data_IF_617277229712
#
_entry.id   IF_617277229712
#
_cell.length_a   1.000
_cell.length_b   1.000
_cell.length_c   1.000
_cell.angle_alpha   90.00
_cell.angle_beta   90.00
_cell.angle_gamma   90.00
#
_symmetry.space_group_name_H-M   'P 1'
#
loop_
_entity.id
_entity.type
_entity.pdbx_description
1 polymer ?
#
# COMPACT_ATOMS: atom_id res chain seq x y z
N UNK A 1 23.61 7.96 -17.58
CA UNK A 1 23.88 6.70 -18.11
C UNK A 1 21.98 6.13 -17.42
N UNK A 2 21.52 5.50 -18.15
CA UNK A 2 20.74 4.65 -17.90
C UNK A 2 21.19 3.48 -16.84
N UNK A 3 20.50 2.93 -15.30
CA UNK A 3 20.70 1.97 -14.53
C UNK A 3 19.42 1.16 -15.12
N UNK A 4 19.87 -0.36 -14.88
CA UNK A 4 18.37 -1.49 -14.81
C UNK A 4 18.96 -2.27 -13.42
N UNK A 5 17.59 -2.10 -12.40
CA UNK A 5 17.64 -2.66 -11.22
C UNK A 5 16.14 -3.55 -11.63
N UNK A 6 16.49 -5.25 -11.19
CA UNK A 6 15.94 -5.94 -10.84
C UNK A 6 15.97 -6.48 -9.20
N UNK A 7 14.65 -6.28 -8.46
CA UNK A 7 14.89 -7.09 -7.48
C UNK A 7 13.24 -7.56 -6.95
N UNK A 8 13.34 -8.96 -6.35
CA UNK A 8 12.11 -9.30 -6.29
C UNK A 8 11.69 -8.87 -4.31
N UNK A 9 10.39 -8.82 -3.76
CA UNK A 9 10.61 -8.66 -2.69
C UNK A 9 9.58 -9.72 -2.23
N UNK A 10 9.60 -10.37 -1.28
CA UNK A 10 8.83 -11.67 -0.47
C UNK A 10 8.71 -11.30 0.93
N UNK A 11 7.40 -10.81 1.29
CA UNK A 11 6.33 -10.94 2.77
C UNK A 11 5.71 -12.01 2.76
N UNK A 12 5.73 -12.62 3.85
CA UNK A 12 4.78 -13.92 4.81
C UNK A 12 3.34 -12.90 4.63
N UNK A 13 2.45 -13.44 4.77
CA UNK A 13 1.15 -13.11 5.25
C UNK A 13 1.08 -13.80 6.44
N UNK A 14 -0.14 -12.79 7.21
CA UNK A 14 -0.65 -13.75 8.34
C UNK A 14 -1.53 -14.62 7.87
N UNK A 15 -1.61 -15.45 8.66
CA UNK A 15 -2.35 -17.06 8.00
C UNK A 15 -3.76 -16.79 8.05
N UNK A 16 -4.43 -15.88 8.65
CA UNK A 16 -5.97 -15.48 8.80
C UNK A 16 -6.41 -14.32 7.77
N UNK A 17 -5.38 -14.05 6.73
CA UNK A 17 -5.62 -13.28 5.70
C UNK A 17 -5.75 -14.23 4.59
N UNK A 18 -7.32 -14.41 3.84
CA UNK A 18 -7.41 -15.28 2.57
C UNK A 18 -6.76 -14.96 1.44
N UNK A 19 -6.73 -15.27 0.35
CA UNK A 19 -5.82 -15.69 -0.69
C UNK A 19 -7.21 -14.66 -1.78
N UNK A 20 -8.43 -14.74 -1.62
CA UNK A 20 -9.14 -13.88 -2.32
C UNK A 20 -9.29 -12.53 -1.78
N UNK A 21 -8.84 -12.24 -0.82
CA UNK A 21 -8.74 -10.90 0.08
C UNK A 21 -7.04 -10.06 -0.79
N UNK A 22 -6.45 -10.61 -1.03
CA UNK A 22 -5.40 -10.42 -1.38
C UNK A 22 -5.29 -9.99 -2.91
N UNK A 23 -5.93 -10.80 -3.68
CA UNK A 23 -6.00 -10.95 -5.14
C UNK A 23 -7.33 -9.76 -5.65
N UNK A 24 -8.27 -9.73 -4.70
CA UNK A 24 -9.52 -8.63 -4.57
C UNK A 24 -8.71 -7.36 -4.37
N UNK A 25 -7.72 -7.30 -3.64
CA UNK A 25 -6.81 -6.07 -2.88
C UNK A 25 -5.75 -5.33 -4.29
N UNK A 26 -5.56 -6.63 -4.91
CA UNK A 26 -4.42 -6.04 -6.08
C UNK A 26 -4.98 -6.02 -6.88
N UNK A 27 -6.56 -6.50 -7.32
CA UNK A 27 -7.90 -6.15 -8.71
C UNK A 27 -8.00 -4.50 -8.57
N UNK A 28 -7.69 -3.75 -6.94
CA UNK A 28 -8.21 -2.49 -6.85
C UNK A 28 -7.44 -1.82 -6.78
N UNK A 29 -7.41 -0.69 -8.62
CA UNK A 29 -6.42 -0.81 -9.34
C UNK A 29 -6.20 0.88 -8.25
N UNK A 30 -7.27 1.47 -8.15
CA UNK A 30 -7.20 2.96 -7.65
C UNK A 30 -6.21 2.91 -6.49
N UNK A 31 -6.72 1.84 -5.85
CA UNK A 31 -6.35 1.11 -4.37
C UNK A 31 -4.79 1.42 -4.37
N UNK A 32 -4.33 0.23 -5.34
CA UNK A 32 -3.05 0.46 -5.77
C UNK A 32 -1.66 1.27 -5.72
N UNK A 33 -2.80 2.37 -6.69
CA UNK A 33 -2.01 3.46 -7.08
C UNK A 33 -1.65 4.49 -5.80
N UNK A 34 -2.86 4.27 -4.99
CA UNK A 34 -2.56 5.32 -3.70
C UNK A 34 -1.58 4.32 -3.04
N UNK A 35 -1.10 3.25 -3.02
CA UNK A 35 -0.02 3.27 -1.95
C UNK A 35 1.09 4.15 -2.50
N UNK A 36 1.38 5.13 -3.16
CA UNK A 36 2.66 5.89 -3.36
C UNK A 36 2.27 7.33 -2.62
N UNK A 37 2.21 7.47 -1.51
CA UNK A 37 2.10 8.89 -1.18
C UNK A 37 2.27 10.30 -2.56
N UNK A 38 3.37 9.93 -3.48
CA UNK A 38 3.75 11.22 -4.26
C UNK A 38 2.50 11.09 -5.00
N UNK A 39 1.91 10.28 -5.42
CA UNK A 39 0.44 10.49 -6.18
C UNK A 39 -0.97 11.39 -5.33
N UNK A 40 -0.95 12.40 -6.16
CA UNK A 40 -1.93 13.11 -5.41
C UNK A 40 -3.15 13.42 -6.80
N UNK A 41 -2.84 13.25 -8.08
CA UNK A 41 -4.33 12.58 -8.71
C UNK A 41 -3.79 11.34 -9.35
N UNK A 42 -5.45 10.24 -9.93
CA UNK A 42 -5.16 9.72 -11.07
C UNK A 42 -6.17 9.84 -11.65
N UNK A 43 -6.61 9.07 -13.06
CA UNK A 43 -7.81 8.72 -13.74
C UNK A 43 -7.41 7.78 -14.60
N UNK A 44 -9.06 7.04 -14.88
CA UNK A 44 -8.70 6.09 -15.86
C UNK A 44 -8.80 7.47 -17.27
N UNK A 45 -7.75 6.83 -18.33
CA UNK A 45 -7.68 6.80 -19.97
C UNK A 45 -7.65 6.32 -20.95
N UNK A 46 -7.72 6.18 -21.59
CA UNK A 46 -7.30 5.40 -23.28
C UNK A 46 -5.82 5.13 -23.42
N UNK A 47 -5.80 4.20 -23.91
CA UNK A 47 -4.45 3.42 -24.53
C UNK A 47 -3.23 4.45 -25.02
N UNK A 48 -2.21 4.79 -24.70
CA UNK A 48 -1.93 6.26 -25.34
C UNK A 48 -1.26 5.18 -27.16
N UNK A 49 -1.27 6.28 -28.15
CA UNK A 49 -0.82 5.52 -29.40
C UNK A 49 -0.62 5.06 -29.87
N UNK A 50 1.06 4.88 -28.74
CA UNK A 50 2.74 3.92 -28.58
C UNK A 50 2.67 3.06 -27.86
N UNK A 51 1.28 2.34 -27.12
CA UNK A 51 1.11 1.44 -26.20
C UNK A 51 1.76 0.20 -27.52
N UNK A 52 2.46 -0.55 -26.55
CA UNK A 52 2.16 -1.74 -27.40
C UNK A 52 1.61 -2.76 -27.27
N UNK A 53 1.26 -3.59 -28.40
CA UNK A 53 0.09 -4.09 -28.65
C UNK A 53 -0.57 -5.30 -27.54
N UNK A 54 -0.01 -5.31 -26.68
CA UNK A 54 -0.22 -6.71 -25.49
C UNK A 54 -0.89 -5.86 -24.32
N UNK A 55 0.03 -4.64 -24.48
CA UNK A 55 -0.48 -3.45 -23.27
C UNK A 55 -1.42 -2.51 -23.91
N UNK A 56 -2.20 -2.56 -24.85
CA UNK A 56 -3.34 -1.56 -25.79
C UNK A 56 -4.58 -1.97 -24.88
N UNK A 57 -4.81 -3.17 -24.62
CA UNK A 57 -6.13 -4.40 -24.30
C UNK A 57 -6.11 -3.76 -22.67
N UNK A 58 -5.31 -3.50 -22.04
CA UNK A 58 -4.93 -3.14 -20.81
C UNK A 58 -5.58 -1.76 -19.76
N UNK A 59 -5.67 -2.18 -18.62
CA UNK A 59 -6.86 -1.14 -18.07
C UNK A 59 -5.63 0.38 -18.05
N UNK A 60 -5.90 1.46 -18.38
CA UNK A 60 -4.65 2.67 -18.45
C UNK A 60 -5.46 3.63 -17.69
N UNK A 61 -4.27 4.12 -16.94
CA UNK A 61 -4.70 5.33 -15.89
C UNK A 61 -3.19 6.62 -16.27
N UNK A 62 -3.88 7.81 -16.27
CA UNK A 62 -2.91 8.70 -16.12
C UNK A 62 -2.69 9.32 -14.82
N UNK A 63 -1.96 9.37 -14.08
CA UNK A 63 -1.46 9.56 -12.81
C UNK A 63 -0.22 11.16 -12.37
N UNK A 64 -0.64 11.64 -12.05
CA UNK A 64 0.11 13.10 -11.77
C UNK A 64 0.76 12.85 -9.99
N UNK A 65 2.24 12.54 -9.87
CA UNK A 65 2.90 12.48 -9.07
C UNK A 65 3.56 14.30 -8.26
N UNK A 66 3.20 14.25 -6.98
CA UNK A 66 3.63 15.55 -6.42
C UNK A 66 5.40 15.38 -6.17
N UNK A 67 6.27 15.79 -7.02
CA UNK A 67 7.70 15.53 -6.70
C UNK A 67 8.72 16.65 -5.99
N UNK A 68 8.80 17.03 -5.09
CA UNK A 68 9.74 17.77 -4.01
C UNK A 68 11.20 17.73 -4.46
N UNK A 69 11.42 16.40 -4.92
CA UNK A 69 12.92 16.13 -4.40
C UNK A 69 13.52 14.90 -4.70
N UNK A 70 13.80 15.31 -6.47
CA UNK A 70 14.96 14.76 -6.87
C UNK A 70 16.29 15.15 -6.74
N UNK A 71 16.96 14.27 -6.35
CA UNK A 71 18.53 14.13 -6.30
C UNK A 71 18.88 15.11 -7.63
N UNK A 72 19.77 16.46 -7.06
CA UNK A 72 20.37 17.58 -8.16
C UNK A 72 18.93 18.65 -8.93
N UNK A 73 18.01 18.55 -7.49
CA UNK A 73 16.89 19.53 -7.65
C UNK A 73 16.44 19.96 -9.43
N UNK A 74 16.80 19.08 -10.31
CA UNK A 74 16.35 19.03 -11.43
C UNK A 74 14.72 19.32 -11.73
N UNK A 75 14.07 18.41 -10.93
CA UNK A 75 12.74 18.31 -11.00
C UNK A 75 11.88 18.67 -9.78
N UNK A 76 11.19 20.01 -9.65
CA UNK A 76 9.93 20.33 -8.44
C UNK A 76 8.53 20.69 -9.27
N UNK A 77 7.84 19.54 -8.79
CA UNK A 77 6.27 20.18 -8.89
C UNK A 77 5.88 18.53 -9.72
N UNK A 78 4.74 18.78 -10.37
CA UNK A 78 3.83 17.64 -10.56
C UNK A 78 4.25 17.05 -12.06
N UNK A 79 4.38 15.61 -11.80
CA UNK A 79 4.71 14.98 -12.94
C UNK A 79 3.74 14.23 -13.47
N UNK A 80 2.93 14.31 -15.00
CA UNK A 80 2.05 13.33 -15.19
C UNK A 80 2.77 12.66 -16.30
N UNK A 81 1.78 11.13 -16.07
CA UNK A 81 2.24 10.39 -16.97
C UNK A 81 1.91 9.23 -16.50
N UNK A 82 1.46 7.82 -17.36
CA UNK A 82 0.55 6.88 -17.74
C UNK A 82 1.08 5.36 -17.30
N UNK A 83 -0.07 5.01 -16.82
CA UNK A 83 0.27 3.21 -16.05
C UNK A 83 -0.66 2.42 -17.19
N UNK A 84 -0.02 1.30 -17.14
CA UNK A 84 -1.47 -0.13 -17.49
C UNK A 84 -1.04 -1.30 -16.72
N UNK A 85 -2.50 -1.30 -16.07
CA UNK A 85 -3.09 -2.45 -15.22
C UNK A 85 -3.32 -4.04 -15.64
N UNK A 86 -3.17 -5.05 -15.74
CA UNK A 86 -3.39 -5.81 -15.77
C UNK A 86 -3.49 -7.22 -15.20
N UNK A 87 -4.48 -7.67 -15.08
CA UNK A 87 -5.15 -8.06 -13.65
C UNK A 87 -4.65 -9.98 -13.82
N UNK A 88 -3.93 -10.51 -13.13
CA UNK A 88 -3.48 -12.03 -13.40
C UNK A 88 -4.61 -12.66 -12.56
N UNK A 89 -5.11 -13.90 -12.52
CA UNK A 89 -5.09 -14.57 -12.08
C UNK A 89 -5.26 -14.93 -10.34
N UNK A 90 -3.79 -14.78 -10.07
CA UNK A 90 -2.71 -14.63 -9.06
C UNK A 90 -2.17 -13.45 -8.38
N UNK A 91 -2.77 -12.15 -9.12
CA UNK A 91 -1.92 -11.13 -8.80
C UNK A 91 -2.55 -9.41 -10.02
N UNK A 92 -1.29 -9.08 -10.12
CA UNK A 92 -1.77 -7.71 -10.81
C UNK A 92 0.08 -7.81 -11.71
N UNK A 93 -0.06 -7.43 -12.95
CA UNK A 93 0.83 -6.60 -13.41
C UNK A 93 0.42 -5.19 -13.93
N UNK A 94 1.52 -4.15 -13.81
CA UNK A 94 1.85 -2.78 -13.99
C UNK A 94 3.02 -2.50 -14.57
N UNK A 95 2.41 -1.73 -15.69
CA UNK A 95 3.90 -1.07 -16.20
C UNK A 95 3.73 0.71 -16.27
N UNK A 96 4.70 1.23 -15.78
CA UNK A 96 4.58 2.59 -15.97
C UNK A 96 5.35 3.57 -16.78
N UNK A 97 5.49 4.27 -17.72
CA UNK A 97 5.49 5.12 -18.70
C UNK A 97 5.85 6.82 -17.94
N UNK A 98 7.36 6.80 -17.47
CA UNK A 98 7.10 8.27 -16.84
C UNK A 98 8.14 9.07 -17.27
N UNK A 99 8.59 10.44 -17.13
CA UNK A 99 9.30 11.70 -17.94
C UNK A 99 10.68 10.96 -17.45
N UNK A 100 11.61 11.57 -18.65
CA UNK A 100 12.82 10.68 -18.38
C UNK A 100 13.47 9.47 -18.73
N UNK A 101 12.57 8.71 -19.35
CA UNK A 101 12.78 7.42 -20.07
C UNK A 101 12.73 6.22 -18.22
N UNK A 102 11.90 6.76 -17.49
CA UNK A 102 11.01 5.87 -16.35
C UNK A 102 10.46 4.70 -16.76
N UNK A 103 10.92 3.92 -16.48
CA UNK A 103 10.21 2.43 -16.83
C UNK A 103 10.48 1.80 -15.57
N UNK A 104 8.73 1.17 -15.74
CA UNK A 104 8.56 0.10 -14.59
C UNK A 104 7.50 -0.81 -14.81
N UNK A 105 8.62 -1.94 -14.86
CA UNK A 105 7.40 -3.09 -14.77
C UNK A 105 7.34 -3.97 -13.33
N UNK A 106 6.15 -3.89 -12.94
CA UNK A 106 6.26 -4.65 -11.45
C UNK A 106 4.98 -5.76 -11.82
N UNK A 107 5.63 -7.05 -10.91
CA UNK A 107 4.50 -8.01 -10.95
C UNK A 107 4.33 -8.58 -9.39
N UNK A 108 2.85 -8.21 -9.12
CA UNK A 108 2.15 -8.76 -7.65
C UNK A 108 1.53 -10.16 -7.67
N UNK A 109 2.31 -10.96 -7.02
CA UNK A 109 1.77 -12.31 -6.95
C UNK A 109 1.68 -12.91 -5.95
N UNK A 110 0.42 -13.14 -5.21
CA UNK A 110 0.01 -13.89 -4.18
C UNK A 110 0.28 -15.70 -4.21
N UNK A 111 1.58 -15.94 -3.63
CA UNK A 111 2.14 -17.58 -3.85
C UNK A 111 1.89 -17.72 -2.28
N UNK A 112 2.17 -19.04 -1.78
CA UNK A 112 1.90 -20.05 -1.00
C UNK A 112 0.59 -20.88 -1.25
N UNK A 113 0.11 -21.77 0.31
CA UNK A 113 -1.07 -22.44 0.28
C UNK A 113 -1.79 -22.18 1.35
N UNK A 114 -2.82 -21.95 1.35
CA UNK A 114 -3.77 -22.03 2.87
C UNK A 114 -3.87 -23.21 2.98
N UNK A 115 -4.25 -23.42 4.66
CA UNK A 115 -4.49 -24.72 5.21
C UNK A 115 -5.50 -25.45 4.16
N UNK A 116 -4.78 -26.76 3.91
CA UNK A 116 -5.36 -28.05 3.64
C UNK A 116 -5.32 -27.80 1.93
N UNK A 117 -4.75 -27.10 1.53
CA UNK A 117 -3.84 -26.68 -0.17
C UNK A 117 -2.73 -27.60 -0.08
N UNK A 118 -2.26 -28.38 -1.53
CA UNK A 118 -1.34 -28.73 -2.10
C UNK A 118 -0.05 -28.10 -1.30
N UNK A 119 0.79 -27.89 -1.04
CA UNK A 119 2.18 -27.18 -1.18
C UNK A 119 2.67 -26.50 -2.41
N UNK A 120 2.60 -25.15 -2.95
CA UNK A 120 3.16 -24.81 -3.70
C UNK A 120 4.97 -24.85 -3.77
N UNK A 121 5.44 -25.65 -5.18
CA UNK A 121 6.89 -25.83 -5.29
C UNK A 121 7.31 -24.15 -5.18
N UNK A 122 8.40 -23.73 -4.52
CA UNK A 122 9.72 -22.97 -3.94
C UNK A 122 10.13 -22.36 -5.19
N UNK A 123 10.29 -21.64 -5.84
CA UNK A 123 10.96 -20.98 -6.92
C UNK A 123 12.17 -20.94 -6.93
N UNK A 124 13.39 -21.84 -7.55
CA UNK A 124 14.45 -21.01 -7.26
C UNK A 124 15.23 -19.82 -7.15
N UNK A 125 15.93 -19.21 -6.40
CA UNK A 125 16.89 -18.36 -6.30
C UNK A 125 15.80 -17.73 -4.77
N UNK A 126 14.74 -17.68 -4.82
CA UNK A 126 13.71 -17.12 -3.89
C UNK A 126 14.31 -17.27 -1.99
N UNK A 127 15.36 -16.26 -1.47
CA UNK A 127 15.70 -16.45 -0.06
C UNK A 127 14.20 -15.72 0.77
N UNK A 128 14.25 -16.30 1.35
CA UNK A 128 13.22 -16.19 2.48
C UNK A 128 12.16 -16.38 2.55
N UNK A 129 11.09 -17.50 1.72
CA UNK A 129 9.87 -17.74 1.61
C UNK A 129 9.27 -18.42 2.61
N UNK A 130 8.45 -18.23 3.18
CA UNK A 130 7.63 -19.07 4.25
C UNK A 130 7.61 -20.57 3.92
N UNK A 131 8.02 -21.82 4.99
CA UNK A 131 7.47 -22.74 4.52
C UNK A 131 5.89 -23.51 4.45
N UNK A 132 5.15 -22.48 5.07
CA UNK A 132 3.12 -22.03 4.76
C UNK A 132 2.84 -21.03 5.03
N UNK A 133 1.34 -21.06 4.41
CA UNK A 133 0.78 -19.82 4.37
C UNK A 133 1.15 -19.31 3.02
N UNK A 134 0.37 -18.21 2.72
CA UNK A 134 0.15 -17.09 1.64
C UNK A 134 1.53 -15.98 2.31
N UNK A 135 2.12 -16.07 1.04
CA UNK A 135 3.15 -14.75 1.07
C UNK A 135 3.28 -14.08 -0.05
N UNK A 136 2.93 -12.46 0.04
CA UNK A 136 3.00 -11.43 -0.92
C UNK A 136 4.37 -11.65 -1.70
N UNK A 137 4.59 -11.81 -3.17
CA UNK A 137 5.72 -11.55 -4.12
C UNK A 137 5.59 -10.05 -5.12
N UNK A 138 6.28 -9.48 -4.82
CA UNK A 138 6.57 -7.89 -5.47
C UNK A 138 7.90 -8.51 -6.87
N UNK A 139 7.84 -8.78 -7.82
CA UNK A 139 8.95 -9.32 -9.19
C UNK A 139 8.83 -7.10 -9.59
N UNK A 140 10.01 -6.88 -9.77
CA UNK A 140 10.09 -5.17 -10.19
C UNK A 140 11.47 -5.54 -10.86
N UNK A 141 11.32 -4.82 -12.19
CA UNK A 141 11.52 -4.52 -13.35
C UNK A 141 11.81 -2.86 -13.30
N UNK A 142 13.31 -2.53 -13.38
CA UNK A 142 13.01 -0.56 -13.42
C UNK A 142 13.94 -0.31 -14.03
N UNK A 143 13.88 0.71 -14.67
CA UNK A 143 14.97 1.24 -16.12
C UNK A 143 14.89 2.70 -15.93
N UNK A 144 15.64 3.43 -15.02
CA UNK A 144 15.56 4.92 -15.07
C UNK A 144 17.38 5.65 -15.07
N UNK A 145 17.59 6.73 -14.93
CA UNK A 145 18.51 7.37 -14.95
C UNK A 145 19.81 7.04 -13.39
N UNK A 146 20.13 6.60 -13.63
CA UNK A 146 21.66 6.29 -11.79
C UNK A 146 20.94 7.60 -10.92
N UNK A 147 20.87 8.69 -10.79
CA UNK A 147 20.18 9.53 -9.96
C UNK A 147 19.22 8.70 -9.71
N UNK A 148 17.98 9.13 -9.88
CA UNK A 148 16.75 8.76 -9.53
C UNK A 148 16.30 7.37 -9.11
N UNK A 149 17.24 6.44 -8.87
CA UNK A 149 17.20 5.09 -9.29
C UNK A 149 17.21 4.39 -7.43
N UNK A 150 17.75 5.24 -6.94
CA UNK A 150 17.35 4.85 -5.59
C UNK A 150 16.20 5.52 -5.13
N UNK A 151 16.07 6.87 -5.18
CA UNK A 151 14.65 7.16 -4.76
C UNK A 151 13.11 6.34 -5.27
N UNK A 152 13.09 5.75 -6.33
CA UNK A 152 12.26 5.08 -7.36
C UNK A 152 12.20 3.69 -6.04
N UNK A 153 13.24 2.98 -6.00
CA UNK A 153 13.27 1.53 -5.56
C UNK A 153 12.69 2.01 -4.14
N UNK A 154 13.32 3.17 -3.55
CA UNK A 154 12.69 3.40 -1.66
C UNK A 154 11.73 3.40 -2.17
N UNK A 155 10.83 4.27 -2.98
CA UNK A 155 9.62 4.61 -3.16
C UNK A 155 8.43 2.95 -3.20
N UNK A 156 9.05 2.22 -4.17
CA UNK A 156 8.17 1.09 -4.56
C UNK A 156 8.48 0.15 -3.51
N UNK A 157 9.75 0.36 -2.54
CA UNK A 157 9.30 -0.61 -1.50
C UNK A 157 8.62 0.08 -0.22
N UNK A 158 8.55 0.83 -0.21
CA UNK A 158 7.80 1.57 1.01
C UNK A 158 5.61 1.56 0.54
N UNK A 159 5.76 1.54 -0.92
CA UNK A 159 4.56 1.49 -1.44
C UNK A 159 4.09 -0.59 -1.22
N UNK A 160 5.14 -1.07 -1.23
CA UNK A 160 4.63 -2.63 -0.62
C UNK A 160 4.21 -2.96 0.96
N UNK A 161 5.28 -1.89 1.65
CA UNK A 161 4.84 -1.80 3.04
C UNK A 161 3.60 -1.72 3.48
N UNK A 162 3.01 -0.22 2.66
CA UNK A 162 1.90 0.18 3.06
C UNK A 162 0.69 -1.05 2.38
N UNK A 163 0.98 -1.39 1.29
CA UNK A 163 0.07 -2.73 0.67
C UNK A 163 0.05 -3.59 1.87
N UNK A 164 0.82 -4.47 2.13
CA UNK A 164 0.87 -5.24 3.25
C UNK A 164 0.04 -4.49 4.66
N UNK A 165 0.23 -3.52 5.12
CA UNK A 165 -0.11 -3.18 6.19
C UNK A 165 -1.65 -3.19 5.90
N UNK A 166 -2.21 -2.58 4.63
CA UNK A 166 -3.46 -2.23 3.99
C UNK A 166 -4.48 -3.59 4.33
N UNK A 167 -3.57 -4.92 3.56
CA UNK A 167 -4.18 -6.25 3.67
C UNK A 167 -4.56 -6.79 5.10
N UNK A 168 -3.33 -6.58 6.19
CA UNK A 168 -3.41 -6.76 7.38
C UNK A 168 -4.76 -5.84 7.95
N UNK A 169 -5.15 -4.96 7.89
CA UNK A 169 -6.41 -3.77 8.32
C UNK A 169 -7.64 -4.76 7.77
N UNK A 170 -7.42 -5.06 6.48
CA UNK A 170 -8.72 -5.25 6.26
C UNK A 170 -9.12 -7.01 6.41
N UNK A 171 -7.85 -7.24 6.24
CA UNK A 171 -8.19 -8.87 7.33
C UNK A 171 -8.60 -8.75 8.47
N UNK A 172 -8.20 -7.46 9.05
CA UNK A 172 -8.91 -7.72 10.95
C UNK A 172 -10.27 -6.98 10.83
N UNK A 173 -10.45 -6.37 9.47
CA UNK A 173 -11.76 -5.57 9.25
C UNK A 173 -12.90 -6.85 9.08
N UNK A 174 -12.42 -7.90 8.11
CA UNK A 174 -13.18 -8.98 7.86
C UNK A 174 -13.37 -9.75 9.02
N UNK A 175 -12.72 -9.76 10.08
CA UNK A 175 -12.63 -10.39 11.28
C UNK A 175 -13.45 -10.25 12.00
N UNK A 176 -13.66 -8.85 12.15
CA UNK A 176 -14.59 -8.25 13.05
C UNK A 176 -15.86 -8.27 12.61
N UNK A 177 -15.61 -8.23 11.31
CA UNK A 177 -17.42 -8.40 11.34
C UNK A 177 -17.81 -9.34 11.05
N UNK A 178 -17.14 -10.34 10.51
CA UNK A 178 -17.58 -12.06 10.75
C UNK A 178 -18.12 -12.18 11.98
N UNK A 179 -16.94 -11.93 12.89
CA UNK A 179 -17.16 -11.94 14.19
C UNK A 179 -18.83 -11.18 15.00
N UNK A 180 -18.83 -9.99 14.73
CA UNK A 180 -19.76 -8.98 15.11
C UNK A 180 -21.61 -10.38 14.73
N UNK A 181 -21.48 -10.39 13.35
CA UNK A 181 -22.45 -10.97 12.50
C UNK A 181 -23.04 -12.56 13.36
N UNK A 182 -21.48 -13.36 13.28
CA UNK A 182 -22.34 -15.05 14.34
C UNK A 182 -21.81 -14.47 15.87
N UNK A 183 -21.18 -13.38 16.40
CA UNK A 183 -21.86 -13.36 17.80
C UNK A 183 -22.93 -12.25 17.99
N UNK A 184 -23.96 -13.03 18.01
CA UNK A 184 -25.49 -12.31 18.45
C UNK A 184 -25.75 -12.61 19.66
N UNK A 185 -25.45 -11.26 20.47
CA UNK A 185 -25.24 -11.16 21.89
C UNK A 185 -26.78 -11.32 22.44
N UNK A 186 -27.72 -12.53 22.16
CA UNK A 186 -29.12 -12.95 22.65
C UNK A 186 -29.21 -13.73 23.33
N UNK A 187 -28.04 -14.14 24.37
CA UNK A 187 -27.79 -14.43 25.63
C UNK A 187 -27.57 -13.84 26.93
N UNK A 188 -27.26 -12.28 26.51
CA UNK A 188 -27.80 -11.47 27.81
C UNK A 188 -28.84 -11.15 28.44
N UNK A 189 -30.26 -11.28 28.23
CA UNK A 189 -31.35 -11.12 28.55
C UNK A 189 -32.26 -12.19 29.55
N UNK A 190 -31.81 -13.04 30.65
CA UNK A 190 -32.22 -12.47 31.94
C UNK A 190 -31.97 -13.45 32.84
N UNK A 191 -30.81 -12.99 33.53
CA UNK A 191 -30.66 -13.24 34.63
C UNK A 191 -31.33 -11.81 35.64
N UNK A 192 -32.16 -11.49 35.26
CA UNK A 192 -32.84 -10.04 36.20
C UNK A 192 -33.23 -10.69 37.21
N UNK A 193 -32.70 -11.05 38.74
CA UNK A 193 -32.66 -10.90 40.30
C UNK A 193 -34.18 -9.79 40.28
N UNK A 194 -35.12 -10.98 41.34
CA UNK A 194 -36.17 -10.25 41.83
C UNK A 194 -35.51 -9.10 42.54
N UNK A 195 -36.76 -7.86 42.64
CA UNK A 195 -36.71 -6.48 42.92
C UNK A 195 -36.44 -6.32 44.55
N UNK A 196 -35.28 -6.43 45.14
CA UNK A 196 -34.75 -5.83 46.32
C UNK A 196 -35.24 -4.47 46.19
N UNK A 197 -36.41 -3.62 46.52
CA UNK A 197 -36.49 -2.57 46.67
C UNK A 197 -35.74 -1.58 47.90
N UNK A 198 -35.06 -0.71 47.39
CA UNK A 198 -34.40 0.18 48.44
C UNK A 198 -34.17 1.35 47.32
N UNK A 199 -34.84 2.55 47.63
CA UNK A 199 -34.40 3.70 46.89
C UNK A 199 -33.73 4.75 48.03
N UNK A 200 -32.40 5.12 47.51
CA UNK A 200 -32.30 6.51 48.09
C UNK A 200 -31.46 7.49 46.64
N UNK A 201 -31.97 8.25 46.50
CA UNK A 201 -31.68 8.98 45.34
C UNK A 201 -30.32 10.12 45.46
N UNK A 202 -29.42 10.32 44.88
CA UNK A 202 -28.87 11.66 45.07
C UNK A 202 -27.64 11.68 43.55
N UNK A 203 -27.65 13.28 43.09
CA UNK A 203 -28.17 13.49 41.98
C UNK A 203 -26.86 13.73 40.87
N UNK A 204 -27.53 13.44 39.62
CA UNK A 204 -26.95 14.19 38.18
C UNK A 204 -25.47 14.48 38.35
N UNK A 205 -24.78 14.22 37.65
CA UNK A 205 -23.16 15.05 36.53
C UNK A 205 -23.28 14.62 35.45
N UNK A 206 -24.13 15.23 34.48
CA UNK A 206 -24.41 15.07 33.12
C UNK A 206 -23.09 16.11 32.39
N UNK A 207 -22.74 15.62 31.52
CA UNK A 207 -21.71 16.61 30.44
C UNK A 207 -20.39 16.28 30.41
N UNK A 208 -19.95 15.54 29.96
CA UNK A 208 -18.06 15.53 29.60
C UNK A 208 -17.57 14.45 28.86
N UNK A 209 -18.49 14.13 27.58
CA UNK A 209 -17.56 12.92 26.79
C UNK A 209 -18.34 13.21 25.07
N UNK A 210 -17.90 14.67 25.00
CA UNK A 210 -18.23 14.85 23.42
C UNK A 210 -17.10 16.13 23.07
N UNK A 211 -15.96 15.70 23.45
CA UNK A 211 -14.63 15.93 22.87
C UNK A 211 -13.36 15.60 22.83
N UNK A 212 -13.61 14.88 21.64
CA UNK A 212 -12.30 13.72 21.44
C UNK A 212 -11.91 13.86 19.75
N UNK A 213 -12.48 14.84 18.94
CA UNK A 213 -12.90 15.14 17.64
C UNK A 213 -12.27 16.39 17.42
N UNK A 214 -11.08 16.98 17.31
CA UNK A 214 -10.36 17.66 17.09
C UNK A 214 -9.29 18.41 17.48
N UNK A 215 -8.02 17.15 17.32
CA UNK A 215 -6.55 18.05 17.87
C UNK A 215 -5.65 16.94 16.82
N UNK A 216 -5.70 16.67 15.31
CA UNK A 216 -4.77 16.36 15.19
C UNK A 216 -4.43 17.00 14.01
N UNK A 217 -3.93 18.13 14.15
CA UNK A 217 -3.22 19.41 13.13
C UNK A 217 -2.14 19.84 14.14
N UNK A 218 -1.39 18.90 14.34
CA UNK A 218 0.53 19.70 15.10
C UNK A 218 1.18 19.97 13.51
N UNK A 219 0.88 21.21 13.52
CA UNK A 219 2.27 21.96 12.75
C UNK A 219 3.37 21.55 12.43
N UNK A 220 4.16 20.72 11.96
CA UNK A 220 5.58 20.35 11.88
C UNK A 220 6.34 21.79 11.73
N UNK A 221 6.35 22.37 11.85
CA UNK A 221 7.32 23.91 11.24
C UNK A 221 8.68 22.89 11.35
N UNK A 222 8.84 22.68 10.17
CA UNK A 222 10.59 21.99 10.20
C UNK A 222 11.29 23.14 9.79
N UNK A 223 12.29 23.87 10.81
CA UNK A 223 13.51 24.42 10.45
C UNK A 223 14.17 24.03 9.51
N UNK A 224 14.71 24.93 8.40
CA UNK A 224 15.59 24.67 7.45
C UNK A 224 16.99 24.28 8.47
N UNK A 225 17.85 23.51 7.52
CA UNK A 225 18.86 23.29 7.97
C UNK A 225 20.27 24.69 8.02
N UNK A 226 20.84 24.37 8.65
CA UNK A 226 21.79 25.85 8.68
C UNK A 226 22.51 25.25 7.51
N UNK A 227 23.42 26.43 7.11
CA UNK A 227 24.09 26.75 6.07
C UNK A 227 26.00 25.61 6.24
N UNK A 228 26.63 24.94 5.21
CA UNK A 228 27.70 24.06 6.11
C UNK A 228 28.46 25.19 6.32
N UNK A 229 29.73 25.07 6.86
CA UNK A 229 30.88 25.62 7.11
C UNK A 229 32.03 25.63 6.07
N UNK A 230 32.26 27.19 5.89
CA UNK A 230 32.85 27.48 4.29
C UNK A 230 34.20 26.33 4.35
N UNK A 231 34.27 25.99 3.20
CA UNK A 231 35.71 25.49 2.89
C UNK A 231 36.07 26.18 2.44
N UNK A 232 37.59 26.68 2.89
CA UNK A 232 38.58 27.45 2.27
C UNK A 232 39.30 26.69 1.40
N UNK A 233 39.26 26.51 -0.12
CA UNK A 233 39.97 26.30 -1.15
C UNK A 233 41.46 26.64 -1.39
N UNK A 234 42.34 26.33 -0.75
CA UNK A 234 43.43 26.96 -1.32
C UNK A 234 43.97 26.54 -2.55
N UNK A 235 44.49 27.72 -3.23
CA UNK A 235 44.27 28.38 -4.83
C UNK A 235 45.28 26.90 -5.16
#
# INVERSE_FOLDING_TARGET
MFKRIVFTTVTPLPSYIPRDLVIKTLHAHSEMIELNPLVIKHKRCKAPPNAPPDEFHCIWYELTDNIHYLPGRIIRGNVTYKACFHDLQRGLQTHIYAPTNLDIRNRWTVCGNMPGEPREPVELGLTNVPREGLFLREDVYLRCNTFAASFVKKTLKDAHVVLVDRLIMKADLLKGKIDRLYFNPRRRRTALLAPSAQTQALPSRAKAFATAKKKLSTNFVVMPPSPPPNVHELE
#
